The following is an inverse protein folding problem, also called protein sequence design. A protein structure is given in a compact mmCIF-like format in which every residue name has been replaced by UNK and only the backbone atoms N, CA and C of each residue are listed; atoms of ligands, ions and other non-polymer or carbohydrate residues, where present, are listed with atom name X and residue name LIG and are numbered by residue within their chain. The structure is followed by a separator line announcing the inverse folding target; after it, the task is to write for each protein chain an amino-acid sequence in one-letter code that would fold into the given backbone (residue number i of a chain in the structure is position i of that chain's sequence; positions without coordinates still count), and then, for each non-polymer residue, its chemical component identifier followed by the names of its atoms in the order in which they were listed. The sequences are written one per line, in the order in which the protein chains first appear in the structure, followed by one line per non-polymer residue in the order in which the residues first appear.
data_IF_362827241283
#
_entry.id   IF_362827241283
#
_cell.length_a   1.000
_cell.length_b   1.000
_cell.length_c   1.000
_cell.angle_alpha   90.00
_cell.angle_beta   90.00
_cell.angle_gamma   90.00
#
_symmetry.space_group_name_H-M   'P 1'
#
loop_
_entity.id
_entity.type
_entity.pdbx_description
1 polymer ?
#
# COMPACT_ATOMS: atom_id res chain seq x y z
N UNK A 1 -8.00 -2.82 -27.96
CA UNK A 1 -7.55 -4.25 -27.34
C UNK A 1 -7.58 -4.20 -25.95
N UNK A 2 -8.72 -4.85 -25.01
CA UNK A 2 -8.89 -4.48 -24.01
C UNK A 2 -7.81 -5.43 -22.65
N UNK A 3 -6.61 -4.68 -22.35
CA UNK A 3 -5.49 -5.09 -21.03
C UNK A 3 -5.96 -5.01 -19.81
N UNK A 4 -5.86 -5.99 -19.03
CA UNK A 4 -5.65 -5.76 -17.68
C UNK A 4 -4.36 -5.38 -17.16
N UNK A 5 -4.50 -4.04 -16.32
CA UNK A 5 -3.07 -3.78 -16.07
C UNK A 5 -3.12 -3.73 -14.18
N UNK A 6 -2.12 -4.21 -13.58
CA UNK A 6 -1.77 -3.89 -12.24
C UNK A 6 -0.51 -2.83 -12.15
N UNK A 7 -0.62 -2.07 -11.24
CA UNK A 7 -0.07 -0.95 -10.61
C UNK A 7 -0.34 0.15 -10.49
N UNK A 8 0.68 1.45 -10.70
CA UNK A 8 0.37 2.92 -10.28
C UNK A 8 -0.03 3.05 -11.78
N UNK A 9 -1.33 3.89 -12.43
CA UNK A 9 -1.93 4.21 -13.32
C UNK A 9 -0.71 5.35 -13.88
N UNK A 10 -0.31 6.14 -13.11
CA UNK A 10 0.37 7.61 -12.99
C UNK A 10 1.97 7.00 -14.05
N UNK A 11 2.14 5.96 -13.41
CA UNK A 11 3.58 5.36 -14.52
C UNK A 11 2.76 4.34 -15.92
N UNK A 12 2.04 4.48 -16.07
CA UNK A 12 1.58 3.86 -17.05
C UNK A 12 2.04 4.26 -18.52
N UNK A 13 2.53 3.03 -19.35
CA UNK A 13 2.92 4.00 -21.04
C UNK A 13 2.02 4.34 -21.85
N UNK A 14 0.59 4.43 -21.69
CA UNK A 14 -0.14 4.72 -22.16
C UNK A 14 -0.24 6.17 -22.72
N UNK A 15 -0.34 6.55 -23.70
CA UNK A 15 -0.60 8.24 -24.47
C UNK A 15 -1.45 8.69 -23.43
N UNK A 16 -2.01 8.41 -22.93
CA UNK A 16 -3.47 9.30 -22.27
C UNK A 16 -3.82 8.46 -21.16
N UNK A 17 -4.01 9.80 -20.18
CA UNK A 17 -4.31 8.71 -18.65
C UNK A 17 -5.99 9.33 -17.88
N UNK A 18 -6.82 8.55 -17.89
CA UNK A 18 -7.99 9.33 -16.96
C UNK A 18 -7.96 9.48 -15.74
N UNK A 19 -8.29 10.44 -14.88
CA UNK A 19 -8.18 11.30 -13.80
C UNK A 19 -9.36 10.91 -13.28
N UNK A 20 -10.48 10.37 -12.74
CA UNK A 20 -11.31 10.28 -12.37
C UNK A 20 -11.75 11.55 -11.32
N UNK A 21 -12.81 12.41 -11.46
CA UNK A 21 -12.86 13.43 -10.79
C UNK A 21 -14.34 13.87 -10.40
N UNK A 22 -14.67 14.77 -9.74
CA UNK A 22 -15.57 16.00 -9.17
C UNK A 22 -16.09 16.99 -10.24
N UNK A 23 -17.46 17.25 -10.54
CA UNK A 23 -17.59 18.54 -10.58
C UNK A 23 -16.77 19.85 -9.49
N UNK A 24 -16.99 20.23 -8.44
CA UNK A 24 -16.42 20.81 -7.99
C UNK A 24 -15.32 21.56 -7.79
N UNK A 25 -14.42 20.91 -8.84
CA UNK A 25 -12.99 21.23 -8.44
C UNK A 25 -12.13 20.68 -7.39
N UNK A 26 -12.33 19.74 -6.85
CA UNK A 26 -11.70 18.65 -4.97
C UNK A 26 -11.10 17.92 -5.79
N UNK A 27 -10.22 18.00 -5.44
CA UNK A 27 -8.69 16.88 -5.18
C UNK A 27 -8.60 16.77 -4.19
N UNK A 28 -8.87 16.42 -3.18
CA UNK A 28 -8.64 16.16 -2.11
C UNK A 28 -8.25 14.97 -1.40
N UNK A 29 -8.28 13.77 -2.20
CA UNK A 29 -7.90 12.38 -1.97
C UNK A 29 -7.97 11.37 -2.56
N UNK A 30 -7.15 10.11 -2.76
CA UNK A 30 -7.34 9.09 -3.51
C UNK A 30 -6.56 9.44 -5.28
N UNK A 31 -6.67 9.02 -5.71
CA UNK A 31 -5.85 8.77 -7.06
C UNK A 31 -6.02 10.51 -7.45
N UNK A 32 -7.01 11.26 -7.57
CA UNK A 32 -7.32 12.85 -7.83
C UNK A 32 -6.02 13.42 -7.81
N UNK A 33 -5.77 13.27 -6.16
CA UNK A 33 -4.98 13.73 -5.44
C UNK A 33 -3.67 13.16 -5.54
N UNK A 34 -3.51 12.13 -6.30
CA UNK A 34 -2.33 11.87 -6.77
C UNK A 34 -1.83 12.66 -8.47
N UNK A 35 -2.92 12.69 -9.04
CA UNK A 35 -3.14 13.49 -10.27
C UNK A 35 -2.73 14.83 -9.75
N UNK A 36 -2.95 15.85 -8.74
CA UNK A 36 -3.31 16.83 -8.71
C UNK A 36 -1.42 17.49 -8.26
N UNK A 37 -0.69 16.05 -7.62
CA UNK A 37 0.71 16.14 -7.30
C UNK A 37 1.23 16.09 -8.80
N UNK A 38 1.30 15.44 -9.51
CA UNK A 38 1.91 14.86 -10.80
C UNK A 38 1.54 16.02 -11.48
N UNK A 39 0.58 16.41 -11.72
CA UNK A 39 0.26 17.05 -13.18
C UNK A 39 -0.54 18.32 -12.70
N UNK A 40 0.37 19.33 -12.08
CA UNK A 40 -0.43 20.58 -11.20
C UNK A 40 -0.99 21.49 -11.97
N UNK A 41 -0.72 21.65 -13.86
CA UNK A 41 -1.02 22.33 -15.00
C UNK A 41 -2.39 21.66 -14.99
N UNK A 42 -2.69 19.88 -15.19
CA UNK A 42 -3.98 19.78 -15.17
C UNK A 42 -4.78 19.85 -14.18
N UNK A 43 -4.45 20.29 -12.70
CA UNK A 43 -5.78 20.45 -11.81
C UNK A 43 -5.73 22.48 -11.87
N UNK A 44 -5.30 23.17 -12.26
CA UNK A 44 -5.06 24.18 -12.63
C UNK A 44 -6.48 24.29 -13.78
N UNK A 45 -6.11 23.68 -14.81
CA UNK A 45 -7.18 23.78 -15.96
C UNK A 45 -8.37 23.27 -15.20
N UNK A 46 -8.56 22.36 -14.97
CA UNK A 46 -9.71 21.65 -14.29
C UNK A 46 -10.41 21.97 -13.36
N UNK A 47 -9.25 23.25 -12.29
CA UNK A 47 -10.45 24.39 -11.65
C UNK A 47 -10.89 25.78 -11.67
N UNK A 48 -10.18 26.52 -12.78
CA UNK A 48 -10.37 27.27 -13.88
C UNK A 48 -12.13 26.44 -14.55
N UNK A 49 -12.47 25.35 -15.22
CA UNK A 49 -13.26 24.49 -15.65
C UNK A 49 -14.33 24.74 -14.59
N UNK A 50 -14.27 24.05 -13.76
CA UNK A 50 -15.17 24.01 -12.93
C UNK A 50 -15.43 25.05 -11.90
N UNK A 51 -15.25 26.30 -11.74
CA UNK A 51 -15.29 27.67 -10.91
C UNK A 51 -16.22 28.45 -12.06
N UNK A 52 -15.94 28.01 -13.92
CA UNK A 52 -16.66 29.04 -14.62
C UNK A 52 -17.89 27.95 -15.10
N UNK A 53 -18.43 27.02 -14.21
CA UNK A 53 -19.68 25.94 -14.51
C UNK A 53 -19.70 25.38 -15.92
N UNK A 54 -18.38 25.21 -16.67
CA UNK A 54 -18.32 24.43 -18.01
C UNK A 54 -18.03 23.28 -17.85
N UNK A 55 -18.07 22.70 -16.66
CA UNK A 55 -17.63 21.27 -16.61
C UNK A 55 -18.52 20.64 -15.93
N UNK A 56 -19.48 19.39 -16.43
CA UNK A 56 -20.51 18.56 -15.78
C UNK A 56 -20.30 17.29 -15.90
N UNK A 57 -21.19 16.87 -15.70
CA UNK A 57 -21.53 14.93 -15.98
C UNK A 57 -22.25 15.63 -17.93
N UNK A 58 -21.40 14.69 -18.26
CA UNK A 58 -21.93 15.16 -20.21
C UNK A 58 -21.59 16.02 -21.34
N UNK A 59 -20.82 17.07 -20.44
CA UNK A 59 -20.03 18.00 -20.95
C UNK A 59 -18.97 17.66 -21.83
N UNK A 60 -18.00 18.32 -22.84
CA UNK A 60 -16.41 17.80 -23.36
C UNK A 60 -15.65 17.80 -21.86
N UNK A 61 -14.50 16.50 -22.04
CA UNK A 61 -13.82 16.56 -21.08
C UNK A 61 -13.01 17.32 -21.18
N UNK A 62 -12.75 17.82 -19.84
CA UNK A 62 -11.67 18.81 -19.70
C UNK A 62 -10.08 17.75 -19.71
N UNK A 63 -8.93 18.42 -20.62
CA UNK A 63 -7.91 17.77 -20.74
C UNK A 63 -7.00 18.56 -20.98
N UNK A 64 -5.22 17.80 -20.91
CA UNK A 64 -4.69 18.60 -21.14
C UNK A 64 -2.98 17.90 -21.40
N UNK A 65 -2.19 17.97 -22.27
CA UNK A 65 -0.67 17.54 -22.69
C UNK A 65 0.21 17.91 -21.44
N UNK A 66 0.27 17.03 -20.56
CA UNK A 66 1.65 17.36 -19.54
C UNK A 66 2.54 16.15 -19.29
N UNK A 67 3.84 16.77 -19.12
CA UNK A 67 4.99 15.60 -19.57
C UNK A 67 4.54 14.37 -19.70
N UNK A 68 4.44 14.75 -21.26
CA UNK A 68 4.25 13.39 -22.31
C UNK A 68 3.12 12.73 -22.36
N UNK A 69 1.94 13.09 -21.49
CA UNK A 69 0.82 12.65 -21.29
C UNK A 69 -0.49 13.52 -21.17
N UNK A 70 -1.28 12.96 -22.72
CA UNK A 70 -2.58 13.54 -22.31
C UNK A 70 -3.31 12.87 -21.10
N UNK A 71 -3.68 13.89 -19.94
CA UNK A 71 -4.42 13.75 -18.61
C UNK A 71 -5.88 14.31 -18.88
N UNK A 72 -6.83 13.49 -18.85
CA UNK A 72 -8.35 13.70 -19.31
C UNK A 72 -9.03 13.52 -17.72
N UNK A 73 -9.52 14.39 -17.66
CA UNK A 73 -10.44 14.69 -16.55
C UNK A 73 -11.97 13.86 -16.72
N UNK A 74 -11.90 12.96 -15.99
CA UNK A 74 -13.77 11.95 -15.93
C UNK A 74 -14.30 12.44 -15.13
N UNK A 75 -15.59 13.38 -15.30
CA UNK A 75 -16.37 13.28 -14.07
C UNK A 75 -16.83 12.29 -13.66
N UNK A 76 -17.12 11.97 -12.62
CA UNK A 76 -17.64 10.84 -12.17
C UNK A 76 -18.58 10.88 -10.93
N UNK A 77 -19.21 12.20 -10.61
CA UNK A 77 -19.93 12.29 -9.84
C UNK A 77 -19.90 14.14 -9.85
N UNK A 78 -20.95 14.53 -9.37
CA UNK A 78 -21.00 16.49 -9.31
C UNK A 78 -20.49 16.58 -7.83
N UNK A 79 -20.70 16.42 -6.88
CA UNK A 79 -20.26 16.55 -5.62
C UNK A 79 -19.19 15.18 -4.75
N UNK A 80 -18.05 15.85 -4.41
CA UNK A 80 -17.13 14.98 -3.66
C UNK A 80 -17.74 14.06 -2.29
N UNK A 81 -18.85 14.48 -2.38
CA UNK A 81 -20.16 13.94 -1.05
C UNK A 81 -20.29 12.60 -1.93
N UNK A 82 -21.21 12.56 -2.91
CA UNK A 82 -22.40 11.83 -3.17
C UNK A 82 -21.40 10.67 -4.24
N UNK A 83 -22.17 9.63 -4.18
CA UNK A 83 -22.19 8.56 -5.30
C UNK A 83 -21.94 8.69 -6.45
N UNK A 84 -21.15 7.85 -6.38
CA UNK A 84 -21.10 7.57 -8.00
C UNK A 84 -22.60 7.00 -8.75
N UNK A 85 -23.26 7.56 -10.28
CA UNK A 85 -24.28 6.88 -10.66
C UNK A 85 -23.54 6.55 -11.97
N UNK A 86 -24.37 5.05 -12.43
CA UNK A 86 -24.09 4.15 -13.61
C UNK A 86 -24.14 5.55 -14.57
N UNK A 87 -25.21 6.29 -14.75
CA UNK A 87 -25.42 7.28 -15.53
C UNK A 87 -24.25 8.13 -16.32
N UNK A 88 -23.42 8.38 -14.98
CA UNK A 88 -22.39 9.40 -14.92
C UNK A 88 -21.07 8.81 -15.70
N UNK A 89 -21.10 7.15 -15.90
CA UNK A 89 -20.03 6.68 -16.73
C UNK A 89 -20.38 6.68 -17.99
N UNK A 90 -21.80 6.30 -18.21
CA UNK A 90 -21.95 6.53 -19.52
C UNK A 90 -22.07 7.43 -20.44
N UNK A 91 -22.33 8.94 -19.39
CA UNK A 91 -22.03 9.76 -20.37
C UNK A 91 -20.85 10.54 -20.19
N UNK A 92 -19.69 10.11 -19.74
CA UNK A 92 -18.60 10.04 -19.19
C UNK A 92 -17.50 9.48 -20.35
N UNK A 93 -18.28 8.14 -20.84
CA UNK A 93 -17.78 7.34 -22.10
C UNK A 93 -18.04 7.71 -23.05
N UNK A 94 -18.88 8.51 -23.73
CA UNK A 94 -19.68 8.91 -24.68
C UNK A 94 -18.80 9.76 -24.93
N UNK A 95 -18.45 11.12 -24.10
CA UNK A 95 -17.53 12.00 -24.35
C UNK A 95 -16.09 11.70 -24.51
N UNK A 96 -15.60 10.87 -23.75
CA UNK A 96 -14.36 10.24 -23.82
C UNK A 96 -14.16 9.31 -25.11
N UNK A 97 -15.00 8.85 -26.11
CA UNK A 97 -15.08 8.21 -27.28
C UNK A 97 -14.74 9.34 -28.38
N UNK A 98 -15.33 10.66 -27.93
CA UNK A 98 -15.35 12.08 -28.81
C UNK A 98 -13.79 12.35 -28.87
N UNK A 99 -13.54 12.45 -27.99
CA UNK A 99 -12.08 12.95 -27.68
C UNK A 99 -10.81 12.14 -27.55
N UNK A 100 -11.14 10.84 -27.94
CA UNK A 100 -9.97 9.51 -28.59
C UNK A 100 -10.24 9.99 -29.94
N UNK A 101 -11.22 10.10 -30.49
CA UNK A 101 -10.98 10.15 -31.97
C UNK A 101 -10.43 11.61 -32.40
N UNK A 102 -11.21 13.21 -31.97
CA UNK A 102 -10.48 14.22 -31.77
C UNK A 102 -9.12 14.19 -31.71
N UNK A 103 -8.91 13.55 -30.53
CA UNK A 103 -6.98 14.03 -30.89
C UNK A 103 -6.37 12.81 -31.25
N UNK A 104 -6.76 11.55 -31.82
CA UNK A 104 -6.11 10.27 -32.63
C UNK A 104 -5.44 9.72 -31.27
N UNK A 105 -5.78 9.35 -30.05
CA UNK A 105 -5.22 8.52 -29.27
C UNK A 105 -5.06 7.43 -29.55
N UNK A 106 -3.80 6.63 -29.47
CA UNK A 106 -3.77 5.16 -29.46
C UNK A 106 -3.50 4.18 -28.61
N UNK A 107 -3.14 4.61 -27.05
CA UNK A 107 -3.68 4.14 -25.83
C UNK A 107 -3.54 4.43 -24.87
N UNK A 108 -4.64 4.50 -23.90
CA UNK A 108 -5.88 4.96 -23.04
C UNK A 108 -5.48 4.18 -21.55
N UNK A 109 -5.34 4.95 -20.64
CA UNK A 109 -5.39 3.95 -19.35
C UNK A 109 -6.49 4.55 -18.73
N UNK A 110 -7.32 3.41 -18.21
CA UNK A 110 -8.35 3.65 -17.42
C UNK A 110 -8.41 3.29 -15.76
N UNK A 111 -8.56 4.05 -14.94
CA UNK A 111 -8.65 3.79 -13.58
C UNK A 111 -9.90 3.06 -13.34
N UNK A 112 -10.36 2.47 -12.54
CA UNK A 112 -11.60 1.78 -11.79
C UNK A 112 -12.60 3.02 -11.56
N UNK A 113 -12.86 3.93 -13.00
CA UNK A 113 -13.99 5.19 -12.83
C UNK A 113 -15.08 4.98 -11.81
N UNK A 114 -15.33 5.68 -10.84
CA UNK A 114 -16.50 5.78 -10.75
C UNK A 114 -16.48 4.74 -8.65
N UNK A 115 -15.88 3.48 -9.14
CA UNK A 115 -15.74 1.97 -8.20
C UNK A 115 -14.55 2.43 -6.32
N UNK A 116 -14.04 3.50 -6.56
CA UNK A 116 -13.32 3.56 -5.65
C UNK A 116 -14.06 4.53 -4.56
N UNK A 117 -13.62 5.83 -4.71
CA UNK A 117 -14.70 6.78 -3.32
C UNK A 117 -16.07 6.97 -4.27
N UNK A 118 -16.52 6.60 -5.31
CA UNK A 118 -17.86 6.69 -5.73
C UNK A 118 -18.73 5.52 -5.54
N UNK A 119 -18.35 4.36 -4.96
CA UNK A 119 -18.95 3.47 -4.38
C UNK A 119 -20.16 2.54 -5.54
N UNK A 120 -19.56 3.17 -6.89
CA UNK A 120 -20.24 2.45 -7.60
C UNK A 120 -19.83 0.89 -7.92
N UNK A 121 -20.60 0.03 -8.44
CA UNK A 121 -20.00 -1.37 -8.19
C UNK A 121 -19.00 -1.68 -9.23
N UNK A 122 -18.08 -2.22 -9.30
CA UNK A 122 -16.88 -2.55 -10.38
C UNK A 122 -17.69 -3.14 -11.32
N UNK A 123 -18.36 -4.21 -11.28
CA UNK A 123 -18.82 -5.28 -12.20
C UNK A 123 -19.66 -4.51 -13.37
N UNK A 124 -20.51 -3.59 -12.92
CA UNK A 124 -21.24 -2.84 -13.74
C UNK A 124 -20.34 -1.90 -14.42
N UNK A 125 -19.34 -1.10 -13.61
CA UNK A 125 -18.38 -0.74 -14.62
C UNK A 125 -17.50 -1.01 -15.54
N UNK A 126 -17.03 -2.72 -15.73
CA UNK A 126 -16.20 -3.32 -16.12
C UNK A 126 -16.64 -3.18 -17.18
N UNK A 127 -18.33 -3.80 -17.08
CA UNK A 127 -19.27 -4.16 -18.14
C UNK A 127 -19.24 -2.51 -19.85
N UNK A 128 -19.60 -1.68 -18.77
CA UNK A 128 -19.38 -0.36 -19.58
C UNK A 128 -18.14 -0.23 -20.05
N UNK A 129 -16.92 -0.67 -19.77
CA UNK A 129 -15.59 -0.26 -20.28
C UNK A 129 -15.45 -0.98 -21.11
N UNK A 130 -15.93 -2.55 -20.84
CA UNK A 130 -15.99 -3.44 -22.25
C UNK A 130 -16.59 -3.02 -23.26
N UNK A 131 -18.29 -2.69 -23.29
CA UNK A 131 -18.76 -1.57 -24.47
C UNK A 131 -18.36 -1.06 -24.94
N UNK A 132 -17.89 0.39 -24.34
CA UNK A 132 -16.63 1.03 -24.71
C UNK A 132 -15.90 0.74 -25.37
N UNK A 133 -14.47 -0.40 -25.17
CA UNK A 133 -14.05 -0.56 -25.76
C UNK A 133 -14.11 -1.39 -26.86
N UNK A 134 -15.20 -2.19 -27.09
CA UNK A 134 -15.78 -2.90 -28.51
C UNK A 134 -16.45 -1.66 -29.35
N UNK A 135 -16.65 -0.38 -29.13
CA UNK A 135 -16.59 0.63 -29.85
C UNK A 135 -15.84 1.49 -30.05
N UNK A 136 -14.50 1.05 -30.00
CA UNK A 136 -13.22 1.82 -30.45
C UNK A 136 -12.86 0.98 -31.30
N UNK A 137 -11.94 1.96 -32.57
CA UNK A 137 -11.12 1.30 -33.81
C UNK A 137 -9.80 1.60 -33.53
N UNK A 138 -8.80 0.21 -33.24
CA UNK A 138 -7.20 0.13 -33.36
C UNK A 138 -6.85 0.95 -32.31
N UNK A 139 -7.37 1.19 -30.99
CA UNK A 139 -6.85 1.52 -29.33
C UNK A 139 -6.70 0.20 -28.52
N UNK A 140 -5.27 0.86 -27.98
CA UNK A 140 -5.21 -0.19 -26.55
C UNK A 140 -5.99 0.54 -25.78
N UNK A 141 -6.79 -0.39 -25.25
CA UNK A 141 -7.13 0.37 -23.56
C UNK A 141 -6.51 -0.80 -22.23
N UNK A 142 -5.82 0.33 -21.58
CA UNK A 142 -5.19 -0.48 -20.18
C UNK A 142 -6.25 -0.55 -19.38
N UNK A 143 -6.75 -1.37 -18.54
CA UNK A 143 -7.66 -1.35 -17.64
C UNK A 143 -7.08 -1.42 -16.64
N UNK A 144 -6.77 -0.43 -15.37
CA UNK A 144 -6.08 -0.74 -14.39
C UNK A 144 -7.60 -0.98 -13.25
N UNK A 145 -7.66 -2.34 -13.13
CA UNK A 145 -9.08 -2.94 -12.53
C UNK A 145 -8.45 -2.73 -11.13
N UNK A 146 -9.56 -2.87 -10.33
CA UNK A 146 -9.43 -2.86 -8.67
C UNK A 146 -8.56 -4.34 -8.58
N UNK A 147 -7.81 -4.47 -7.85
CA UNK A 147 -6.62 -5.55 -7.15
C UNK A 147 -7.85 -6.80 -7.49
N UNK A 148 -8.48 -6.49 -6.98
CA UNK A 148 -9.04 -7.72 -6.79
C UNK A 148 -10.07 -8.75 -8.15
N UNK A 149 -9.59 -8.26 -9.18
CA UNK A 149 -10.46 -8.98 -10.69
C UNK A 149 -9.09 -9.87 -10.93
N UNK A 150 -7.63 -8.76 -10.68
CA UNK A 150 -6.82 -9.26 -11.09
C UNK A 150 -5.44 -10.24 -10.42
N UNK A 151 -5.94 -9.90 -9.37
CA UNK A 151 -4.82 -10.58 -8.05
C UNK A 151 -5.44 -12.06 -7.96
N UNK A 152 -4.86 -12.38 -8.14
CA UNK A 152 -5.26 -13.84 -7.26
C UNK A 152 -4.36 -14.34 -5.88
N UNK A 153 -5.28 -14.06 -5.01
CA UNK A 153 -4.61 -14.32 -3.49
C UNK A 153 -3.68 -15.08 -3.45
N UNK A 154 -2.53 -14.85 -2.86
CA UNK A 154 -1.12 -15.66 -2.53
C UNK A 154 -1.29 -15.88 -1.25
N UNK A 155 -0.18 -16.88 -0.94
CA UNK A 155 0.60 -16.87 0.52
C UNK A 155 0.66 -15.95 1.43
N UNK A 156 1.40 -14.71 0.49
CA UNK A 156 1.64 -13.15 1.08
C UNK A 156 0.60 -13.05 1.69
N UNK A 157 -0.57 -12.54 0.63
CA UNK A 157 -1.84 -12.29 1.45
C UNK A 157 -2.33 -12.85 2.68
N UNK A 158 -2.20 -14.00 2.58
CA UNK A 158 -2.45 -14.64 3.72
C UNK A 158 -1.98 -14.39 5.07
N UNK A 159 -0.80 -14.37 4.69
CA UNK A 159 0.16 -14.02 5.97
C UNK A 159 -0.67 -12.83 6.54
N UNK A 160 -0.41 -11.22 5.70
CA UNK A 160 -1.03 -10.23 5.81
C UNK A 160 -2.21 -10.26 6.57
N UNK A 161 -3.74 -11.02 6.19
CA UNK A 161 -4.60 -10.98 6.53
C UNK A 161 -4.85 -11.34 8.00
N UNK A 162 -3.97 -12.65 7.97
CA UNK A 162 -3.83 -13.71 9.49
C UNK A 162 -3.47 -12.25 10.32
N UNK A 163 -1.75 -11.44 9.99
CA UNK A 163 -1.12 -10.94 10.96
C UNK A 163 -2.30 -9.81 11.26
N UNK A 164 -3.06 -9.29 10.43
CA UNK A 164 -4.06 -8.37 10.76
C UNK A 164 -5.37 -8.54 11.52
N UNK A 165 -5.62 -9.95 11.96
CA UNK A 165 -7.12 -10.51 12.11
C UNK A 165 -6.34 -10.63 13.70
N UNK A 166 -5.09 -11.06 13.64
CA UNK A 166 -4.31 -11.77 15.01
C UNK A 166 -3.78 -10.18 15.73
N UNK A 167 -3.52 -9.25 15.06
CA UNK A 167 -3.17 -8.16 15.89
C UNK A 167 -4.23 -7.29 16.12
N UNK A 168 -5.50 -7.38 15.54
CA UNK A 168 -6.85 -7.26 16.14
C UNK A 168 -6.99 -7.00 17.57
N UNK A 169 -7.48 -8.78 16.99
CA UNK A 169 -7.68 -9.38 18.59
C UNK A 169 -6.99 -9.48 19.51
N UNK A 170 -5.40 -9.34 19.33
CA UNK A 170 -4.64 -8.44 20.94
C UNK A 170 -4.68 -7.13 21.08
N UNK A 171 -5.26 -6.07 20.47
CA UNK A 171 -5.79 -5.11 20.86
C UNK A 171 -4.83 -3.65 20.30
N UNK A 172 -3.77 -4.62 19.42
CA UNK A 172 -2.89 -3.89 18.87
C UNK A 172 -3.68 -2.51 17.81
N UNK A 173 -2.93 -1.26 18.16
CA UNK A 173 -3.15 -0.04 17.74
C UNK A 173 -2.53 0.11 15.89
N UNK A 174 -4.12 -0.60 14.86
CA UNK A 174 -4.06 -0.06 13.54
C UNK A 174 -2.66 0.64 12.92
N UNK A 175 -2.35 1.75 13.57
CA UNK A 175 -0.73 2.85 13.07
C UNK A 175 0.31 1.99 13.24
N UNK A 176 0.19 0.59 14.44
CA UNK A 176 1.68 0.15 14.82
C UNK A 176 1.61 -1.07 13.71
N UNK A 177 0.53 -1.39 13.03
CA UNK A 177 0.68 -3.20 12.28
C UNK A 177 1.21 -2.97 11.12
N UNK A 178 1.95 -1.80 10.39
CA UNK A 178 3.19 -1.88 9.78
C UNK A 178 4.64 -2.50 10.61
N UNK A 179 4.41 -2.16 11.57
CA UNK A 179 5.74 -2.67 12.32
C UNK A 179 5.94 -3.59 12.76
N UNK A 180 4.81 -4.38 12.99
CA UNK A 180 4.61 -5.76 13.60
C UNK A 180 4.81 -6.95 11.95
N UNK A 181 4.43 -6.24 11.34
CA UNK A 181 4.58 -6.48 9.97
C UNK A 181 5.98 -7.37 9.74
N UNK A 182 6.46 -6.29 10.12
CA UNK A 182 8.37 -6.12 10.35
C UNK A 182 9.05 -6.90 10.95
N UNK A 183 8.51 -7.33 12.31
CA UNK A 183 8.81 -8.24 13.19
C UNK A 183 8.41 -9.84 12.67
N UNK A 184 7.23 -10.01 11.96
CA UNK A 184 6.61 -11.22 11.59
C UNK A 184 7.40 -11.99 10.91
N UNK A 185 7.90 -10.48 9.46
CA UNK A 185 8.79 -10.94 8.30
C UNK A 185 10.17 -11.29 8.28
N UNK A 186 10.52 -10.56 9.58
CA UNK A 186 11.36 -10.80 9.89
C UNK A 186 11.86 -12.41 10.77
N UNK A 187 11.15 -13.10 11.57
CA UNK A 187 11.12 -14.09 11.83
C UNK A 187 10.63 -15.38 10.71
N UNK A 188 10.13 -15.08 9.81
CA UNK A 188 9.75 -15.99 8.59
C UNK A 188 10.93 -15.64 7.59
N UNK A 189 11.15 -14.72 7.04
CA UNK A 189 12.39 -14.07 5.94
C UNK A 189 13.51 -15.12 6.51
N UNK A 190 13.67 -15.95 7.26
CA UNK A 190 14.66 -16.99 7.22
C UNK A 190 14.66 -18.00 6.13
N UNK A 191 13.54 -18.24 5.51
CA UNK A 191 13.77 -19.46 4.39
C UNK A 191 13.94 -18.84 3.18
N UNK A 192 13.21 -17.39 3.02
CA UNK A 192 12.71 -17.76 1.69
C UNK A 192 13.42 -15.94 1.14
N UNK A 193 13.65 -15.06 2.45
CA UNK A 193 13.41 -13.64 1.82
C UNK A 193 12.47 -13.03 0.95
N UNK A 194 11.45 -13.61 1.24
CA UNK A 194 10.19 -13.08 0.30
C UNK A 194 10.15 -11.97 0.23
N UNK A 195 10.31 -11.42 1.11
CA UNK A 195 9.62 -9.57 1.19
C UNK A 195 11.10 -8.74 0.94
N UNK A 196 11.81 -9.24 0.87
CA UNK A 196 13.32 -8.84 0.57
C UNK A 196 13.44 -7.13 1.11
N UNK A 197 13.30 -6.95 2.36
CA UNK A 197 13.55 -6.53 3.44
C UNK A 197 15.05 -5.20 3.36
N UNK A 198 15.02 -4.01 3.18
CA UNK A 198 15.80 -3.36 2.81
C UNK A 198 16.55 -2.10 3.72
N UNK A 199 17.02 -1.57 3.20
CA UNK A 199 17.52 -0.32 4.48
C UNK A 199 16.81 0.46 3.84
N UNK A 200 15.92 1.32 4.83
CA UNK A 200 15.01 2.94 4.02
C UNK A 200 14.96 3.84 5.23
N UNK A 201 14.59 4.59 5.19
CA UNK A 201 14.91 6.35 6.11
C UNK A 201 14.49 5.95 8.07
N UNK A 202 12.83 5.01 7.63
CA UNK A 202 12.70 4.68 9.21
C UNK A 202 13.65 3.40 9.64
N UNK A 203 14.22 2.91 8.67
CA UNK A 203 14.75 0.87 9.28
C UNK A 203 13.97 0.46 8.18
N UNK A 204 14.24 -0.82 8.46
CA UNK A 204 13.88 -1.79 6.93
C UNK A 204 12.86 -1.50 6.63
N UNK A 205 12.30 -1.53 5.61
CA UNK A 205 11.32 -1.77 4.44
C UNK A 205 11.05 -2.62 3.28
N UNK A 206 9.99 -3.46 3.15
CA UNK A 206 9.70 -3.72 2.24
C UNK A 206 8.87 -2.85 1.26
N UNK A 207 9.47 -3.18 -0.08
CA UNK A 207 8.24 -2.36 -1.38
C UNK A 207 7.12 -3.63 -1.76
N UNK A 208 7.85 -4.68 -1.86
CA UNK A 208 6.52 -5.89 -2.12
C UNK A 208 5.41 -5.89 -0.65
N UNK A 209 5.81 -6.25 0.76
CA UNK A 209 4.90 -5.77 1.71
C UNK A 209 4.12 -5.14 1.48
N UNK A 210 4.37 -3.85 1.54
CA UNK A 210 3.21 -2.49 1.30
C UNK A 210 2.66 -2.55 0.15
N UNK A 211 3.08 -2.97 -1.41
CA UNK A 211 2.24 -3.51 -2.27
C UNK A 211 1.22 -4.40 -1.71
N UNK A 212 1.50 -5.49 -1.43
CA UNK A 212 0.23 -6.79 -0.77
C UNK A 212 -0.72 -6.33 -0.06
N UNK A 213 0.01 -5.37 1.14
CA UNK A 213 -0.66 -4.88 1.87
C UNK A 213 -1.91 -3.95 1.43
N UNK A 214 -1.79 -2.97 0.26
CA UNK A 214 -2.82 -2.66 -0.17
C UNK A 214 -3.67 -3.10 -1.44
N UNK A 215 -2.91 -4.00 -1.66
CA UNK A 215 -3.66 -5.17 -2.48
C UNK A 215 -4.85 -5.89 -1.40
N UNK A 216 -4.52 -6.12 -0.60
CA UNK A 216 -5.46 -6.89 0.45
C UNK A 216 -6.25 -5.82 0.97
N UNK A 217 -6.33 -4.59 1.49
CA UNK A 217 -6.77 -3.36 1.44
C UNK A 217 -8.37 -3.07 0.50
N UNK A 218 -7.80 -2.89 -1.16
CA UNK A 218 -8.40 -2.88 -2.31
C UNK A 218 -9.39 -3.95 -2.32
N UNK A 219 -8.76 -4.72 -2.34
CA UNK A 219 -9.97 -6.31 -2.28
C UNK A 219 -11.26 -6.26 -1.20
N UNK A 220 -10.55 -6.29 0.48
CA UNK A 220 -11.63 -5.96 0.97
C UNK A 220 -12.15 -5.14 0.69
N UNK A 221 -12.14 -3.68 0.70
CA UNK A 221 -12.77 -2.88 0.20
C UNK A 221 -14.11 -3.12 -1.48
N UNK A 222 -13.29 -3.77 -2.05
CA UNK A 222 -14.32 -3.63 -3.32
C UNK A 222 -14.95 -4.77 -3.28
N UNK A 223 -14.54 -6.02 -2.94
CA UNK A 223 -15.66 -7.27 -2.33
C UNK A 223 -16.52 -7.05 -1.36
N UNK A 224 -16.50 -5.71 -0.36
CA UNK A 224 -16.83 -5.25 0.68
C UNK A 224 -16.85 -6.78 1.63
N UNK A 225 -15.82 -7.62 1.81
CA UNK A 225 -15.24 -8.83 2.98
C UNK A 225 -14.66 -7.87 3.35
N UNK A 226 -14.92 -8.95 4.96
CA UNK A 226 -14.57 -8.50 5.83
C UNK A 226 -12.79 -9.66 5.71
N UNK A 227 -11.87 -8.94 6.59
CA UNK A 227 -10.87 -9.98 6.64
C UNK A 227 -10.53 -11.50 7.20
N UNK A 228 -11.73 -11.73 7.93
CA UNK A 228 -12.08 -13.08 8.06
C UNK A 228 -12.66 -13.91 6.75
N UNK A 229 -13.90 -13.20 5.97
CA UNK A 229 -14.14 -13.43 5.02
C UNK A 229 -13.09 -13.99 4.11
N UNK A 230 -11.97 -13.16 3.44
CA UNK A 230 -11.30 -13.01 2.57
C UNK A 230 -10.13 -14.13 3.21
N UNK A 231 -9.67 -14.54 4.81
CA UNK A 231 -8.85 -15.95 5.39
C UNK A 231 -9.57 -16.79 4.89
N UNK A 232 -11.06 -17.16 4.86
CA UNK A 232 -11.86 -18.36 4.76
C UNK A 232 -11.77 -18.63 3.22
N UNK A 233 -12.03 -18.20 2.10
CA UNK A 233 -11.90 -17.58 0.83
C UNK A 233 -10.64 -18.66 0.58
N UNK A 234 -9.48 -17.82 1.27
CA UNK A 234 -8.20 -18.19 0.53
C UNK A 234 -7.96 -19.79 1.29
N UNK A 235 -8.80 -19.96 2.30
CA UNK A 235 -8.46 -21.53 3.28
C UNK A 235 -9.05 -22.88 1.97
N UNK A 236 -10.30 -22.29 1.31
CA UNK A 236 -10.65 -22.91 0.63
C UNK A 236 -10.05 -23.19 -0.61
N UNK A 237 -9.49 -22.50 -1.35
CA UNK A 237 -9.12 -22.56 -2.34
C UNK A 237 -7.55 -23.23 -2.35
N UNK A 238 -6.64 -22.92 -1.28
CA UNK A 238 -5.40 -23.59 -1.47
C UNK A 238 -5.38 -24.72 -0.40
N UNK A 239 -4.09 -25.92 -0.49
CA UNK A 239 -4.32 -26.73 0.89
C UNK A 239 -4.05 -26.08 1.84
N UNK A 240 -4.97 -26.07 2.78
CA UNK A 240 -5.13 -25.33 4.37
C UNK A 240 -3.34 -25.70 4.97
N UNK A 241 -3.10 -27.12 4.91
CA UNK A 241 -2.34 -27.72 5.47
C UNK A 241 -1.13 -26.66 5.62
N UNK A 242 -0.40 -26.29 4.45
CA UNK A 242 1.05 -25.36 4.20
C UNK A 242 0.93 -24.00 4.91
N UNK A 243 -0.86 -23.46 4.64
CA UNK A 243 -0.71 -22.03 5.15
C UNK A 243 -0.93 -21.86 6.30
N UNK A 244 -1.17 -22.87 7.46
CA UNK A 244 -1.39 -23.42 8.82
C UNK A 244 -0.04 -23.66 9.38
N UNK A 245 0.82 -23.71 9.14
CA UNK A 245 1.75 -24.16 9.81
C UNK A 245 2.26 -23.04 10.19
N UNK A 246 2.80 -22.23 9.40
CA UNK A 246 3.17 -20.94 9.23
C UNK A 246 2.45 -19.99 10.40
N UNK A 247 1.19 -20.05 10.79
CA UNK A 247 0.63 -19.09 11.56
C UNK A 247 1.57 -19.04 13.45
N UNK A 248 2.14 -19.81 13.56
CA UNK A 248 2.61 -20.05 14.82
C UNK A 248 4.09 -18.95 14.47
N UNK A 249 4.36 -18.54 13.88
CA UNK A 249 5.35 -17.49 13.33
C UNK A 249 4.81 -16.12 13.68
N UNK A 250 3.78 -16.10 12.75
CA UNK A 250 2.90 -14.90 12.50
C UNK A 250 2.63 -14.52 14.65
N UNK A 251 1.95 -15.88 14.99
CA UNK A 251 1.36 -15.55 16.66
C UNK A 251 3.09 -14.93 17.85
N UNK A 252 3.93 -15.92 17.30
CA UNK A 252 5.59 -15.53 18.15
C UNK A 252 5.43 -14.79 17.51
N UNK A 253 5.34 -13.96 16.16
CA UNK A 253 6.19 -12.33 16.45
C UNK A 253 5.05 -11.38 17.02
N UNK A 254 3.93 -11.25 17.04
CA UNK A 254 2.79 -10.69 17.56
C UNK A 254 3.06 -10.83 19.11
N UNK A 255 3.01 -12.34 19.38
CA UNK A 255 3.44 -12.54 21.14
C UNK A 255 4.80 -11.33 21.63
N UNK A 256 5.50 -11.52 20.96
CA UNK A 256 7.28 -10.66 21.04
C UNK A 256 6.77 -9.03 21.17
N UNK A 257 6.05 -8.54 19.89
CA UNK A 257 5.31 -7.19 20.13
C UNK A 257 5.00 -6.89 21.42
N UNK A 258 4.01 -7.94 22.05
CA UNK A 258 3.07 -7.69 23.10
C UNK A 258 4.17 -7.65 24.35
N UNK A 259 4.96 -8.24 24.32
CA UNK A 259 6.21 -8.59 25.95
C UNK A 259 7.01 -7.47 25.59
N UNK A 260 7.58 -6.88 24.17
CA UNK A 260 8.03 -5.21 24.02
C UNK A 260 7.18 -4.39 25.09
N UNK A 261 5.81 -4.50 24.37
CA UNK A 261 5.38 -2.90 24.86
C UNK A 261 5.12 -3.51 26.35
N UNK A 262 4.94 -4.44 26.80
CA UNK A 262 4.52 -4.26 28.51
C UNK A 262 6.60 -4.02 29.01
N UNK A 263 7.37 -4.65 28.22
CA UNK A 263 8.67 -4.61 29.35
C UNK A 263 9.58 -3.27 28.98
N UNK A 264 9.07 -2.07 27.72
CA UNK A 264 8.93 -0.85 27.78
C UNK A 264 8.03 -0.16 28.18
N UNK A 265 6.71 -0.16 28.93
CA UNK A 265 5.82 0.00 29.56
C UNK A 265 5.08 1.13 28.82
N UNK A 266 5.17 0.78 27.53
CA UNK A 266 4.96 1.62 26.69
C UNK A 266 3.72 2.26 26.69
N UNK A 267 3.17 3.21 26.93
CA UNK A 267 2.05 3.69 27.18
C UNK A 267 1.18 4.01 25.78
N UNK A 268 -0.39 3.39 25.89
CA UNK A 268 -0.95 3.69 24.81
C UNK A 268 -1.57 5.13 24.13
N UNK A 269 -0.83 6.20 25.20
CA UNK A 269 -1.23 7.19 24.44
C UNK A 269 -0.01 8.25 24.03
N UNK A 270 1.16 7.71 24.28
CA UNK A 270 2.53 7.94 23.13
C UNK A 270 2.48 7.45 22.20
N UNK A 271 2.12 7.06 20.89
CA UNK A 271 1.99 6.39 20.27
C UNK A 271 3.27 7.11 19.09
N UNK A 272 4.35 8.19 19.55
CA UNK A 272 5.30 8.38 19.01
C UNK A 272 6.35 7.88 19.13
N UNK A 273 6.46 7.64 20.53
CA UNK A 273 7.68 7.26 21.30
C UNK A 273 7.67 5.54 21.18
N UNK A 274 6.19 4.94 21.24
CA UNK A 274 6.15 4.04 20.97
C UNK A 274 6.97 3.44 19.43
N UNK A 275 6.25 3.91 18.63
CA UNK A 275 6.83 4.14 16.90
C UNK A 275 8.38 4.18 17.01
N UNK A 276 8.89 5.22 17.74
CA UNK A 276 10.61 5.04 18.19
C UNK A 276 11.36 3.91 18.55
N UNK A 277 10.63 3.20 19.38
CA UNK A 277 11.06 1.78 20.27
C UNK A 277 11.14 0.93 19.03
N UNK A 278 10.16 0.98 18.43
CA UNK A 278 9.99 -0.32 17.17
C UNK A 278 10.39 0.01 16.52
N UNK A 279 10.56 1.27 15.95
CA UNK A 279 12.10 1.22 14.89
C UNK A 279 13.69 1.39 15.17
N UNK A 280 13.54 1.41 16.75
CA UNK A 280 14.92 1.05 16.87
C UNK A 280 15.37 -0.65 16.87
N UNK A 281 14.10 -1.28 17.46
CA UNK A 281 14.31 -2.56 17.37
C UNK A 281 14.32 -3.34 16.51
N UNK A 282 13.53 -2.89 15.38
CA UNK A 282 13.40 -3.33 13.75
C UNK A 282 14.97 -3.08 13.12
N UNK A 283 15.40 -1.91 13.70
CA UNK A 283 16.99 -1.43 12.72
C UNK A 283 17.60 -2.74 13.12
N UNK A 284 17.57 -2.90 15.00
CA UNK A 284 18.73 -3.88 15.38
C UNK A 284 18.95 -5.04 15.46
N UNK A 285 17.63 -5.83 15.08
CA UNK A 285 17.24 -7.03 14.42
C UNK A 285 17.81 -7.30 12.77
N UNK A 286 17.67 -6.01 12.25
CA UNK A 286 18.17 -6.19 11.02
C UNK A 286 19.82 -6.01 10.84
N UNK A 287 20.36 -5.31 11.56
CA UNK A 287 21.61 -5.18 11.62
C UNK A 287 22.73 -6.42 12.11
N UNK A 288 21.47 -7.19 12.95
CA UNK A 288 22.03 -8.16 13.48
C UNK A 288 21.93 -9.65 12.38
N UNK A 289 20.87 -9.32 11.87
CA UNK A 289 21.12 -10.38 10.61
C UNK A 289 21.56 -10.30 9.57
N UNK A 290 21.44 -8.87 8.54
CA UNK A 290 22.12 -9.04 7.45
C UNK A 290 23.14 -8.23 7.28
N UNK A 291 24.35 -8.16 8.54
CA UNK A 291 25.49 -7.83 8.24
C UNK A 291 26.36 -8.97 8.18
N UNK A 292 27.88 -9.06 7.39
CA UNK A 292 28.69 -10.06 7.68
C UNK A 292 29.13 -10.86 8.48
N UNK A 293 29.42 -9.45 9.29
CA UNK A 293 30.00 -9.91 10.96
C UNK A 293 28.48 -10.34 11.76
N UNK A 294 28.33 -11.60 11.95
CA UNK A 294 26.67 -11.89 12.62
C UNK A 294 26.67 -11.62 14.23
N UNK A 295 28.23 -11.21 14.86
CA UNK A 295 27.92 -11.14 16.03
C UNK A 295 28.70 -9.72 16.45
N UNK A 296 28.30 -8.70 17.09
CA UNK A 296 28.77 -7.26 17.93
C UNK A 296 28.59 -7.00 19.03
N UNK A 297 29.49 -6.24 19.51
CA UNK A 297 29.85 -5.68 20.73
C UNK A 297 28.08 -4.40 20.67
N UNK A 298 27.69 -4.09 22.31
CA UNK A 298 26.99 -3.10 21.84
C UNK A 298 27.31 -2.06 22.02
N UNK A 299 28.40 -0.84 21.65
CA UNK A 299 29.01 0.07 21.10
C UNK A 299 28.90 0.14 19.63
N UNK A 300 29.55 -1.46 19.15
CA UNK A 300 29.19 -1.53 17.23
C UNK A 300 28.19 -1.12 16.93
N UNK A 301 26.78 -1.93 17.98
CA UNK A 301 25.44 -1.61 17.21
C UNK A 301 25.05 -0.18 17.20
N UNK A 302 25.24 0.27 18.34
CA UNK A 302 24.91 1.99 18.30
C UNK A 302 25.59 2.49 17.62
N UNK A 303 27.32 2.28 17.02
CA UNK A 303 27.90 3.10 15.83
C UNK A 303 26.90 2.68 14.81
N UNK A 304 26.33 2.02 14.28
CA UNK A 304 26.08 1.29 12.96
C UNK A 304 24.29 1.53 13.10
N UNK A 305 23.48 2.25 13.69
CA UNK A 305 22.71 2.47 14.21
C UNK A 305 22.45 4.25 14.20
N UNK A 306 23.76 4.64 14.60
CA UNK A 306 23.51 6.25 14.36
C UNK A 306 24.12 6.61 13.00
N UNK A 307 25.26 5.27 12.24
CA UNK A 307 25.25 5.85 11.26
C UNK A 307 24.15 5.59 9.94
N UNK A 308 22.68 4.47 10.16
CA UNK A 308 22.22 4.61 9.48
C UNK A 308 21.76 5.92 8.60
N UNK A 309 21.32 6.70 9.28
CA UNK A 309 20.97 8.38 8.50
C UNK A 309 21.34 9.43 9.91
N UNK A 310 20.91 10.45 9.50
CA UNK A 310 21.80 11.75 10.01
C UNK A 310 20.38 11.66 11.56
N UNK A 311 18.96 11.15 11.14
CA UNK A 311 17.74 11.18 11.68
C UNK A 311 17.96 10.03 12.88
N UNK A 312 18.43 9.19 12.95
CA UNK A 312 18.50 8.37 13.68
C UNK A 312 19.90 8.48 14.57
N UNK A 313 20.93 9.26 14.23
CA UNK A 313 22.09 9.98 14.68
C UNK A 313 21.04 10.89 16.18
N UNK A 314 20.92 11.80 15.63
CA UNK A 314 19.86 12.86 16.63
C UNK A 314 18.83 12.10 17.56
N UNK A 315 18.36 10.95 17.08
CA UNK A 315 17.24 10.80 17.93
C UNK A 315 17.50 9.22 18.66
N UNK A 316 18.60 8.79 18.60
CA UNK A 316 18.64 7.45 19.48
C UNK A 316 20.27 7.43 20.40
N UNK A 317 20.74 7.11 21.67
CA UNK A 317 21.68 7.45 21.99
C UNK A 317 22.39 5.61 22.80
N UNK A 318 22.85 5.44 23.66
CA UNK A 318 23.72 4.18 23.62
C UNK A 318 22.34 3.35 24.50
N UNK A 319 21.96 4.38 25.32
CA UNK A 319 21.56 3.46 26.49
C UNK A 319 20.07 3.10 25.82
N UNK A 320 19.46 3.92 25.15
CA UNK A 320 18.33 3.30 24.18
C UNK A 320 18.26 2.15 23.64
N UNK A 321 19.54 1.66 23.05
CA UNK A 321 20.43 0.31 22.13
C UNK A 321 21.14 -0.43 23.36
N UNK A 322 20.90 -0.15 24.56
CA UNK A 322 21.38 -1.23 25.53
C UNK A 322 19.59 -1.72 26.43
N UNK A 323 18.57 -0.51 26.05
CA UNK A 323 17.72 -1.40 26.24
C UNK A 323 16.58 -2.31 25.77
N UNK A 324 17.06 -2.51 24.08
CA UNK A 324 16.77 -2.81 23.09
C UNK A 324 17.43 -4.45 23.43
N UNK A 325 18.50 -4.27 23.22
CA UNK A 325 20.11 -5.65 23.86
C UNK A 325 19.28 -6.34 25.20
N UNK A 326 18.85 -5.54 25.85
CA UNK A 326 18.44 -6.07 27.04
C UNK A 326 16.89 -6.75 26.69
N UNK A 327 16.24 -6.50 26.22
CA UNK A 327 14.95 -6.91 26.10
C UNK A 327 15.05 -7.96 25.11
N UNK A 328 15.38 -8.19 24.13
CA UNK A 328 16.15 -8.92 23.19
C UNK A 328 16.73 -10.02 23.47
N UNK A 329 17.53 -10.10 25.03
CA UNK A 329 17.94 -11.46 25.22
C UNK A 329 17.06 -11.71 26.31
N UNK A 330 16.45 -11.02 27.12
CA UNK A 330 15.25 -11.46 27.96
C UNK A 330 14.51 -12.39 26.74
N UNK A 331 13.92 -12.23 26.04
CA UNK A 331 13.18 -12.95 24.75
C UNK A 331 13.80 -13.97 24.51
N UNK A 332 14.84 -14.32 24.68
CA UNK A 332 15.80 -15.31 23.83
C UNK A 332 15.88 -15.09 22.74
N UNK A 333 15.93 -13.92 21.83
CA UNK A 333 15.83 -13.75 20.64
C UNK A 333 17.35 -13.50 20.00
N UNK A 334 18.16 -12.73 21.41
CA UNK A 334 19.92 -12.86 20.91
C UNK A 334 20.22 -13.57 22.20
N UNK A 335 21.96 -13.85 21.71
CA UNK A 335 22.79 -13.99 23.04
C UNK A 335 23.98 -13.62 22.96
N UNK A 336 24.71 -13.50 24.16
CA UNK A 336 26.50 -12.65 24.50
C UNK A 336 26.80 -13.92 24.36
N UNK A 337 28.23 -13.31 23.63
CA UNK A 337 29.14 -14.63 24.11
C UNK A 337 29.94 -14.24 25.46
N UNK A 338 31.15 -14.58 25.81
CA UNK A 338 31.77 -13.98 26.74
C UNK A 338 32.57 -12.65 26.63
N UNK A 339 32.89 -12.37 25.20
CA UNK A 339 33.19 -11.49 25.27
C UNK A 339 31.98 -10.02 25.00
N UNK A 340 30.91 -10.09 25.42
CA UNK A 340 29.61 -9.41 25.26
C UNK A 340 29.16 -9.06 23.90
N UNK A 341 29.99 -9.59 22.99
CA UNK A 341 29.41 -9.29 21.83
C UNK A 341 27.75 -10.38 21.43
N UNK A 342 26.58 -9.45 20.61
CA UNK A 342 25.43 -10.23 20.20
C UNK A 342 25.38 -11.12 19.19
N UNK A 343 24.68 -11.96 19.41
CA UNK A 343 24.07 -12.68 17.76
C UNK A 343 22.91 -13.02 18.03
N UNK A 344 22.01 -12.98 16.43
CA UNK A 344 20.64 -13.68 16.62
C UNK A 344 21.26 -15.20 17.09
N UNK A 345 19.67 -15.85 17.35
CA UNK A 345 19.52 -17.11 17.65
C UNK A 345 18.72 -17.79 16.52
N UNK A 346 19.59 -18.26 15.96
CA UNK A 346 18.40 -18.79 14.41
C UNK A 346 17.54 -20.17 15.07
#
# INVERSE_FOLDING_TARGET
MLTFVTGNILESNAEALVNPVNTQGIMGKGLAFQFKKKFPNNYKLYLEKCSNNSFDIGTELVWIKEANKIVINFPTKRSWRENTKPEYIDEGLKQLKILIEKLNIKSIAIPPIGAGNGKLDWDIVLKKIKDFENELNNIEVMVYAPTSDIVKLSKAHYYIVHTLLTASNNGIDKSLINDVFFFFFFFLADKDNYFQFNKDLKGPFSKLLSLKYNEVKDYSKIRKFSLLTIKEEMLKQNTSDNLKKDEKYIEKGIKLFLDMQKYLSLNKNDIENNRDKIELLGTILYLLRNENNHSFSSTELFNKVISWNNRKKEKYNKKDVDEMLNFLSSENIIKSDIFGNFSYIN
#
